data_IF_539305629213
#
_entry.id   IF_539305629213
#
_cell.length_a   1.000
_cell.length_b   1.000
_cell.length_c   1.000
_cell.angle_alpha   90.00
_cell.angle_beta   90.00
_cell.angle_gamma   90.00
#
_symmetry.space_group_name_H-M   'P 1'
#
loop_
_entity.id
_entity.type
_entity.pdbx_description
1 polymer ?
#
# COMPACT_ATOMS: atom_id res chain seq x y z
N UNK A 1 -44.62 -11.45 16.71
CA UNK A 1 -43.66 -10.66 16.67
C UNK A 1 -42.66 -11.25 16.15
N UNK A 2 -42.38 -12.51 15.14
CA UNK A 2 -41.28 -13.37 15.34
C UNK A 2 -40.69 -13.64 13.40
N UNK A 3 -41.12 -12.94 12.63
CA UNK A 3 -40.91 -13.17 11.27
C UNK A 3 -39.91 -11.87 10.53
N UNK A 4 -39.90 -11.12 11.35
CA UNK A 4 -39.25 -9.79 10.60
C UNK A 4 -37.79 -9.76 11.41
N UNK A 5 -37.09 -10.74 12.66
CA UNK A 5 -36.22 -10.51 12.52
C UNK A 5 -35.38 -11.71 11.84
N UNK A 6 -35.64 -12.57 10.90
CA UNK A 6 -34.93 -13.22 10.21
C UNK A 6 -34.14 -12.94 9.09
N UNK A 7 -35.50 -11.90 8.47
CA UNK A 7 -35.64 -10.98 7.12
C UNK A 7 -34.18 -10.05 7.21
N UNK A 8 -34.28 -9.66 8.65
CA UNK A 8 -33.04 -7.94 8.96
C UNK A 8 -31.58 -9.08 8.91
N UNK A 9 -31.46 -10.22 9.21
CA UNK A 9 -30.21 -11.10 9.77
C UNK A 9 -29.49 -11.35 8.16
N UNK A 10 -30.61 -12.08 7.49
CA UNK A 10 -30.59 -12.18 6.15
C UNK A 10 -30.17 -11.22 5.18
N UNK A 11 -30.61 -9.93 5.00
CA UNK A 11 -30.03 -8.48 4.47
C UNK A 11 -28.63 -8.08 4.91
N UNK A 12 -28.33 -8.07 6.39
CA UNK A 12 -26.98 -7.74 7.26
C UNK A 12 -25.96 -8.69 6.56
N UNK A 13 -26.25 -10.01 6.48
CA UNK A 13 -25.16 -10.85 5.72
C UNK A 13 -24.79 -10.47 4.08
N UNK A 14 -25.57 -10.27 3.41
CA UNK A 14 -25.83 -9.97 1.95
C UNK A 14 -24.92 -8.37 1.45
N UNK A 15 -24.85 -7.20 2.87
CA UNK A 15 -24.33 -6.14 2.82
C UNK A 15 -22.58 -6.35 2.96
N UNK A 16 -22.68 -7.90 4.16
CA UNK A 16 -21.23 -7.87 4.48
C UNK A 16 -20.24 -8.32 2.71
N UNK A 17 -20.84 -9.28 2.30
CA UNK A 17 -20.23 -9.45 1.11
C UNK A 17 -20.22 -8.85 -0.09
N UNK A 18 -21.21 -7.79 -0.21
CA UNK A 18 -21.32 -6.82 -1.58
C UNK A 18 -19.66 -5.81 -0.98
N UNK A 19 -19.29 -5.60 0.07
CA UNK A 19 -18.10 -4.54 -0.08
C UNK A 19 -16.45 -5.73 -0.44
N UNK A 20 -16.31 -7.31 -1.05
CA UNK A 20 -15.50 -7.46 -0.76
C UNK A 20 -14.56 -7.04 -2.81
N UNK A 21 -15.09 -6.03 -3.15
CA UNK A 21 -14.33 -5.79 -4.48
C UNK A 21 -13.49 -4.25 -3.76
N UNK A 22 -13.18 -4.17 -2.66
CA UNK A 22 -11.77 -3.12 -1.82
C UNK A 22 -10.63 -4.52 -1.99
N UNK A 23 -10.06 -4.44 -2.61
CA UNK A 23 -8.71 -5.36 -3.82
C UNK A 23 -8.11 -5.44 -2.38
N UNK A 24 -8.29 -6.99 -1.59
CA UNK A 24 -7.44 -6.81 -0.23
C UNK A 24 -6.26 -6.07 -0.25
N UNK A 25 -6.23 -4.73 0.55
CA UNK A 25 -5.05 -3.79 0.60
C UNK A 25 -4.41 -4.32 1.26
N UNK A 26 -3.38 -4.80 0.86
CA UNK A 26 -2.01 -5.68 2.06
C UNK A 26 -2.10 -4.68 2.78
N UNK A 27 -2.51 -4.28 4.22
CA UNK A 27 -2.12 -3.02 4.88
C UNK A 27 -0.61 -2.73 4.92
N UNK A 28 0.16 -3.56 4.77
CA UNK A 28 1.78 -3.35 4.56
C UNK A 28 2.04 -2.35 3.64
N UNK A 29 1.18 -2.54 2.12
CA UNK A 29 1.59 -1.46 1.29
C UNK A 29 1.31 -0.22 1.31
N UNK A 30 0.18 0.18 1.50
CA UNK A 30 -0.53 1.20 2.36
C UNK A 30 0.67 1.78 3.01
N UNK A 31 1.41 1.24 4.01
CA UNK A 31 1.98 2.02 5.35
C UNK A 31 3.33 2.17 4.50
N UNK A 32 4.05 1.31 3.68
CA UNK A 32 5.23 1.79 3.16
C UNK A 32 5.47 2.31 2.19
N UNK A 33 3.93 3.06 0.97
CA UNK A 33 3.75 4.03 0.00
C UNK A 33 3.67 5.08 0.56
N UNK A 34 3.26 5.06 1.87
CA UNK A 34 2.71 6.87 2.73
C UNK A 34 3.90 7.02 3.03
N UNK A 35 5.05 6.46 3.56
CA UNK A 35 6.68 6.40 3.96
C UNK A 35 6.77 6.56 2.73
N UNK A 36 7.02 6.04 1.80
CA UNK A 36 7.88 6.72 0.39
C UNK A 36 7.22 7.96 0.01
N UNK A 37 6.10 8.18 0.09
CA UNK A 37 5.70 9.46 -0.65
C UNK A 37 6.16 10.58 0.29
N UNK A 38 6.23 10.25 1.76
CA UNK A 38 6.80 11.53 2.56
C UNK A 38 8.31 11.65 2.62
N UNK A 39 8.92 10.50 2.42
CA UNK A 39 10.32 10.25 1.59
C UNK A 39 10.47 11.32 0.33
N UNK A 40 9.97 11.09 -0.53
CA UNK A 40 10.06 11.92 -2.21
C UNK A 40 9.61 13.06 -1.52
N UNK A 41 8.47 13.83 -0.60
CA UNK A 41 8.16 14.79 -0.14
C UNK A 41 9.84 15.64 0.37
N UNK A 42 10.37 15.11 1.43
CA UNK A 42 11.20 15.40 2.37
C UNK A 42 12.55 15.56 1.03
N UNK A 43 13.06 14.89 0.47
CA UNK A 43 14.26 14.84 -0.39
C UNK A 43 13.76 15.82 -1.25
N UNK A 44 12.81 16.18 -2.21
CA UNK A 44 12.53 16.99 -2.86
C UNK A 44 12.97 18.47 -2.12
N UNK A 45 12.11 18.07 -0.68
CA UNK A 45 11.62 19.67 -0.37
C UNK A 45 10.57 20.31 -0.43
N UNK A 46 9.71 19.46 -1.44
CA UNK A 46 8.78 20.32 -1.83
C UNK A 46 7.33 19.27 -1.98
N UNK A 47 6.13 19.72 -1.48
CA UNK A 47 5.33 19.20 -1.49
C UNK A 47 4.68 18.30 -2.35
N UNK A 48 4.03 16.96 -2.47
CA UNK A 48 3.51 16.76 -3.74
C UNK A 48 2.14 17.47 -3.61
N UNK A 49 1.81 18.01 -4.95
CA UNK A 49 0.53 18.38 -4.87
C UNK A 49 -1.02 17.25 -4.88
N UNK A 50 -2.13 17.64 -5.01
CA UNK A 50 -2.95 17.02 -4.38
C UNK A 50 -3.30 15.85 -5.72
N UNK A 51 -2.98 16.21 -6.73
CA UNK A 51 -2.81 15.38 -7.86
C UNK A 51 -1.69 14.83 -8.33
N UNK A 52 -0.25 15.04 -7.75
CA UNK A 52 0.71 14.24 -7.69
C UNK A 52 1.01 12.97 -6.71
N UNK A 53 0.54 13.32 -5.54
CA UNK A 53 0.46 12.47 -3.97
C UNK A 53 -0.04 10.71 -4.79
N UNK A 54 -1.63 11.12 -5.06
CA UNK A 54 -2.41 9.90 -5.21
C UNK A 54 -1.55 9.36 -6.39
N UNK A 55 -0.91 9.70 -7.32
CA UNK A 55 -0.67 9.21 -8.91
C UNK A 55 0.60 8.16 -7.75
N UNK A 56 1.41 9.10 -7.70
CA UNK A 56 3.11 8.35 -6.24
C UNK A 56 2.51 7.34 -5.63
N UNK A 57 1.42 7.67 -5.05
CA UNK A 57 0.96 6.42 -3.86
C UNK A 57 1.17 5.10 -5.04
N UNK A 58 -0.25 5.50 -5.97
CA UNK A 58 -1.06 4.36 -6.87
C UNK A 58 0.09 3.54 -7.37
N UNK A 59 1.52 4.06 -7.93
CA UNK A 59 2.21 3.54 -8.70
C UNK A 59 3.40 3.00 -7.33
N UNK A 60 3.45 3.55 -6.43
CA UNK A 60 4.19 2.87 -5.32
C UNK A 60 3.28 1.24 -4.72
N UNK A 61 2.04 1.40 -4.75
CA UNK A 61 1.05 0.50 -4.47
C UNK A 61 1.41 -0.89 -5.61
N UNK A 62 1.10 -0.56 -6.84
CA UNK A 62 1.52 -1.35 -7.74
C UNK A 62 3.03 -1.99 -7.79
N UNK A 63 3.90 -1.06 -7.68
CA UNK A 63 5.31 -2.08 -7.62
C UNK A 63 5.25 -2.64 -6.00
N UNK A 64 4.96 -2.01 -5.06
CA UNK A 64 4.97 -2.92 -4.34
C UNK A 64 4.35 -4.13 -3.74
N UNK A 65 2.72 -4.72 -4.61
CA UNK A 65 2.60 -5.46 -4.98
C UNK A 65 3.29 -6.68 -5.54
N UNK A 66 3.42 -6.16 -6.67
CA UNK A 66 4.54 -6.83 -7.40
C UNK A 66 6.33 -7.04 -6.83
N UNK A 67 6.84 -6.78 -5.99
CA UNK A 67 7.89 -6.85 -5.44
C UNK A 67 7.48 -7.19 -4.06
N UNK A 68 6.65 -7.58 -2.98
CA UNK A 68 6.36 -7.60 -2.09
C UNK A 68 7.17 -7.80 -1.18
N UNK A 69 7.78 -9.18 -1.11
CA UNK A 69 8.50 -9.43 -0.42
C UNK A 69 10.02 -8.78 -0.21
N UNK A 70 10.80 -8.25 -1.29
CA UNK A 70 12.00 -7.21 -1.47
C UNK A 70 11.51 -5.83 -0.67
N UNK A 71 10.66 -5.48 -1.19
CA UNK A 71 9.75 -3.96 -0.65
C UNK A 71 9.68 -3.98 1.27
N UNK A 72 8.79 -5.17 1.64
CA UNK A 72 8.47 -5.05 2.76
C UNK A 72 10.21 -5.15 3.62
N UNK A 73 10.96 -6.29 3.42
CA UNK A 73 12.12 -6.56 3.41
C UNK A 73 12.87 -5.03 3.70
N UNK A 74 13.02 -4.46 2.72
CA UNK A 74 13.78 -2.74 2.89
C UNK A 74 13.01 -2.12 3.82
N UNK A 75 11.97 -2.26 3.54
CA UNK A 75 10.96 -1.18 5.16
C UNK A 75 11.31 -1.42 5.91
N UNK A 76 10.97 -2.93 6.59
CA UNK A 76 11.85 -3.60 8.02
C UNK A 76 12.62 -3.31 8.50
N UNK A 77 14.41 -3.18 7.46
CA UNK A 77 15.63 -3.40 7.68
C UNK A 77 15.65 -1.58 8.17
N UNK A 78 14.84 -0.64 7.28
CA UNK A 78 15.14 0.91 7.35
C UNK A 78 13.77 1.94 7.44
N UNK A 79 13.31 1.42 8.24
CA UNK A 79 11.96 2.14 8.96
C UNK A 79 12.31 3.20 9.50
N UNK A 80 11.78 4.21 8.75
CA UNK A 80 11.96 5.65 9.05
C UNK A 80 13.07 6.22 8.70
N UNK A 81 14.13 5.68 7.33
CA UNK A 81 15.43 6.27 7.11
C UNK A 81 15.02 6.12 5.27
N UNK A 82 14.70 7.29 4.95
CA UNK A 82 14.70 7.72 3.30
C UNK A 82 15.78 7.34 2.21
N UNK A 83 16.79 7.46 2.74
CA UNK A 83 17.97 7.05 1.72
C UNK A 83 18.43 6.06 1.93
N UNK A 84 18.24 5.12 3.10
CA UNK A 84 18.91 3.96 3.01
C UNK A 84 17.70 2.62 2.71
N UNK A 85 16.27 3.74 2.72
CA UNK A 85 15.01 2.29 2.23
C UNK A 85 14.75 2.66 0.65
N UNK A 86 15.42 4.28 0.30
CA UNK A 86 15.28 4.18 -1.30
C UNK A 86 16.42 3.68 -1.95
N UNK A 87 17.57 3.36 -1.25
CA UNK A 87 19.07 2.38 -1.32
C UNK A 87 18.89 0.68 -2.00
N UNK A 88 18.00 0.77 -0.73
CA UNK A 88 17.89 -0.81 -0.95
C UNK A 88 16.64 -1.30 -1.72
N UNK A 89 15.71 -0.43 -1.98
CA UNK A 89 14.75 -0.72 -3.20
C UNK A 89 15.37 -0.79 -4.35
N UNK A 90 16.23 -0.07 -4.65
CA UNK A 90 17.04 0.36 -6.17
C UNK A 90 17.67 -1.31 -6.51
N UNK A 91 18.54 -1.45 -4.88
CA UNK A 91 19.20 -2.49 -5.33
C UNK A 91 18.76 -3.93 -5.30
N UNK A 92 17.54 -4.01 -4.78
CA UNK A 92 16.83 -5.32 -4.88
C UNK A 92 16.08 -5.51 -6.30
N UNK A 93 15.38 -3.93 -6.76
CA UNK A 93 14.96 -4.36 -8.21
C UNK A 93 16.27 -4.39 -9.33
N UNK A 94 17.66 -4.00 -9.27
CA UNK A 94 18.49 -4.14 -10.39
C UNK A 94 19.17 -5.33 -9.80
N UNK A 95 19.10 -6.15 -8.46
CA UNK A 95 19.11 -7.70 -8.39
C UNK A 95 18.28 -8.98 -9.31
N UNK A 96 16.78 -8.34 -9.09
CA UNK A 96 15.72 -8.86 -10.32
C UNK A 96 16.35 -8.54 -11.79
N UNK A 97 16.88 -7.84 -12.08
CA UNK A 97 17.16 -7.55 -13.68
C UNK A 97 18.30 -8.27 -14.13
N UNK A 98 19.00 -8.79 -13.43
CA UNK A 98 20.10 -9.44 -13.84
C UNK A 98 19.66 -11.02 -14.06
N UNK A 99 18.39 -11.61 -12.90
CA UNK A 99 18.29 -13.21 -13.17
C UNK A 99 16.96 -13.22 -14.23
#
# INVERSE_FOLDING_TARGET
MKKNLLFTLLFSLFVLFATASASAQNPACGQICDFYTNCVESQTKKKLTAEERPKAAASCLATCRKNFPAVTQCYESHANQCVPFNNCLINAYKAKEKK
#
